data_IF_666139355800
#
_entry.id   IF_666139355800
#
_cell.length_a   1.000
_cell.length_b   1.000
_cell.length_c   1.000
_cell.angle_alpha   90.00
_cell.angle_beta   90.00
_cell.angle_gamma   90.00
#
_symmetry.space_group_name_H-M   'P 1'
#
loop_
_entity.id
_entity.type
_entity.pdbx_description
1 polymer ?
#
# COMPACT_ATOMS: atom_id res chain seq x y z
N UNK A 1 2.79 2.61 19.95
CA UNK A 1 1.66 2.44 18.75
C UNK A 1 2.56 1.20 18.09
N UNK A 2 1.72 0.02 17.47
CA UNK A 2 2.01 -1.43 16.95
C UNK A 2 1.90 -1.01 14.87
N UNK A 3 3.24 -0.99 14.45
CA UNK A 3 3.60 -0.76 12.94
C UNK A 3 3.61 -1.69 12.34
N UNK A 4 3.95 -1.76 11.06
CA UNK A 4 4.24 -2.51 10.12
C UNK A 4 5.79 -1.64 9.17
N UNK A 5 6.54 -2.16 9.17
CA UNK A 5 7.79 -1.18 8.41
C UNK A 5 7.42 -1.80 7.29
N UNK A 6 7.26 -0.92 6.11
CA UNK A 6 6.70 -1.28 4.56
C UNK A 6 8.38 -0.72 4.15
N UNK A 7 9.64 -1.30 3.83
CA UNK A 7 10.76 -0.88 3.16
C UNK A 7 11.04 0.00 1.67
N UNK A 8 10.91 0.76 1.39
CA UNK A 8 10.91 1.13 -0.29
C UNK A 8 12.35 1.58 -0.55
N UNK A 9 13.19 0.66 -1.48
CA UNK A 9 14.78 1.61 -1.84
C UNK A 9 15.61 1.99 -0.49
N UNK A 10 15.50 2.97 -0.06
CA UNK A 10 15.97 3.84 0.94
C UNK A 10 15.28 4.66 2.12
N UNK A 11 14.08 4.70 1.49
CA UNK A 11 12.64 5.04 2.13
C UNK A 11 12.05 3.69 3.04
N UNK A 12 11.27 4.17 4.47
CA UNK A 12 10.75 3.37 5.08
C UNK A 12 9.70 4.12 5.52
N UNK A 13 8.53 3.40 5.39
CA UNK A 13 7.33 3.83 5.64
C UNK A 13 6.79 2.85 6.36
N UNK A 14 5.92 3.45 7.74
CA UNK A 14 5.34 2.19 8.34
C UNK A 14 3.56 2.88 8.46
N UNK A 15 2.70 1.58 8.82
CA UNK A 15 1.42 1.67 8.74
C UNK A 15 0.74 0.75 9.60
N UNK A 16 -0.32 1.19 10.59
CA UNK A 16 -0.71 1.04 11.93
C UNK A 16 -0.80 0.09 11.43
N UNK A 17 -0.39 -1.42 12.90
CA UNK A 17 -0.86 -2.54 12.20
C UNK A 17 -2.86 -2.89 12.05
N UNK A 18 -3.56 -1.98 13.06
CA UNK A 18 -4.49 -2.45 12.63
C UNK A 18 -5.03 -2.12 11.46
N UNK A 19 -4.27 -1.52 10.39
CA UNK A 19 -5.06 -1.38 9.21
C UNK A 19 -4.14 -2.83 8.19
N UNK A 20 -3.21 -3.08 8.44
CA UNK A 20 -2.60 -4.32 7.99
C UNK A 20 -2.96 -5.40 8.16
N UNK A 21 -3.98 -6.38 7.07
CA UNK A 21 -3.95 -7.39 6.78
C UNK A 21 -3.47 -8.96 6.60
N UNK A 22 -2.40 -8.76 6.23
CA UNK A 22 -1.01 -9.58 5.88
C UNK A 22 -0.11 -9.34 5.09
N UNK A 23 1.00 -9.95 4.94
CA UNK A 23 2.08 -9.59 4.11
C UNK A 23 2.34 -10.67 3.39
N UNK A 24 2.32 -10.84 1.68
CA UNK A 24 2.59 -11.79 1.29
C UNK A 24 3.96 -11.29 0.34
N UNK A 25 4.36 -12.64 -0.47
CA UNK A 25 5.16 -12.24 -1.43
C UNK A 25 4.89 -11.62 -2.93
N UNK A 26 5.66 -11.10 -3.84
CA UNK A 26 5.36 -10.46 -5.05
C UNK A 26 4.81 -11.53 -5.75
N UNK A 27 3.04 -11.44 -5.87
CA UNK A 27 2.80 -11.88 -6.36
C UNK A 27 2.38 -11.89 -7.87
N UNK A 28 1.85 -13.04 -8.80
CA UNK A 28 1.61 -12.21 -9.98
C UNK A 28 0.35 -11.55 -10.45
N UNK A 29 1.12 -10.29 -11.24
CA UNK A 29 0.06 -9.51 -11.34
C UNK A 29 -0.54 -9.78 -12.81
N UNK A 30 -2.25 -9.20 -13.23
CA UNK A 30 -2.48 -9.22 -13.95
C UNK A 30 -2.54 -7.53 -14.79
N UNK A 31 -2.44 -6.82 -15.55
CA UNK A 31 -2.06 -5.60 -15.24
C UNK A 31 -3.11 -4.99 -16.37
N UNK A 32 -4.01 -3.84 -16.19
CA UNK A 32 -4.97 -3.01 -16.24
C UNK A 32 -4.47 -1.77 -17.08
N UNK A 33 -4.54 -1.84 -18.74
CA UNK A 33 -4.09 -0.86 -19.41
C UNK A 33 -4.56 0.42 -18.88
N UNK A 34 -5.98 0.66 -18.82
CA UNK A 34 -7.00 1.67 -17.98
C UNK A 34 -6.55 2.31 -16.72
N UNK A 35 -5.56 1.46 -15.65
CA UNK A 35 -5.50 1.27 -14.44
C UNK A 35 -5.13 2.79 -14.34
N UNK A 36 -5.14 3.71 -13.43
CA UNK A 36 -4.59 4.93 -12.93
C UNK A 36 -3.15 4.41 -12.64
N UNK A 37 -2.05 5.05 -12.75
CA UNK A 37 -0.70 5.05 -13.23
C UNK A 37 -0.15 4.12 -11.19
N UNK A 38 -0.81 5.09 -10.49
CA UNK A 38 -0.26 4.43 -9.17
C UNK A 38 -0.87 2.68 -9.00
N UNK A 39 -1.17 2.40 -9.84
CA UNK A 39 -2.03 1.43 -10.10
C UNK A 39 -0.55 -0.22 -10.69
N UNK A 40 -0.10 -0.74 -9.65
CA UNK A 40 0.67 -1.64 -11.00
C UNK A 40 0.38 -2.71 -11.64
N UNK A 41 -0.98 -3.46 -10.97
CA UNK A 41 -1.91 -4.16 -11.54
C UNK A 41 -2.81 -4.82 -11.06
N UNK A 42 -3.17 -6.15 -10.44
CA UNK A 42 -3.97 -6.98 -9.56
C UNK A 42 -3.84 -7.86 -9.38
N UNK A 43 -4.07 -8.52 -8.29
CA UNK A 43 -3.45 -9.79 -8.09
C UNK A 43 -4.55 -10.78 -7.37
N UNK A 44 -4.34 -12.11 -7.54
CA UNK A 44 -5.71 -12.93 -6.52
C UNK A 44 -5.23 -13.40 -5.18
N UNK A 45 -5.67 -12.84 -4.17
CA UNK A 45 -5.62 -13.11 -3.04
C UNK A 45 -6.77 -14.09 -2.34
N UNK A 46 -6.63 -15.37 -2.43
CA UNK A 46 -7.70 -16.60 -1.55
C UNK A 46 -8.45 -16.29 -2.95
N UNK A 47 -9.13 -16.04 -3.66
CA UNK A 47 -10.10 -15.25 -4.93
C UNK A 47 -10.85 -14.35 -4.54
N UNK A 48 -9.80 -13.42 -3.78
CA UNK A 48 -10.35 -11.76 -3.80
C UNK A 48 -9.58 -10.56 -4.81
N UNK A 49 -9.64 -10.08 -5.46
CA UNK A 49 -9.20 -9.61 -6.45
C UNK A 49 -8.16 -8.19 -5.46
N UNK A 50 -6.91 -8.04 -5.70
CA UNK A 50 -6.67 -7.04 -5.10
C UNK A 50 -5.85 -5.86 -5.92
N UNK A 51 -5.70 -4.63 -5.76
CA UNK A 51 -4.64 -3.93 -6.56
C UNK A 51 -3.37 -3.45 -5.82
N UNK A 52 -2.76 -4.13 -6.41
CA UNK A 52 -1.34 -3.44 -5.74
C UNK A 52 -0.78 -2.06 -6.34
N UNK A 53 -0.31 -1.39 -4.99
CA UNK A 53 -0.07 -0.45 -5.76
C UNK A 53 1.35 0.47 -5.48
N UNK A 54 1.48 1.41 -6.73
CA UNK A 54 2.98 1.94 -6.06
C UNK A 54 3.12 2.45 -5.40
N UNK A 55 3.47 2.27 -4.02
CA UNK A 55 3.83 2.86 -2.29
C UNK A 55 4.13 4.48 -2.84
N UNK A 56 5.31 4.50 -3.36
CA UNK A 56 6.00 5.92 -3.43
C UNK A 56 5.42 6.72 -4.72
N UNK A 57 4.36 6.17 -5.66
CA UNK A 57 3.90 7.09 -6.44
C UNK A 57 2.59 7.27 -5.60
N UNK A 58 2.20 6.62 -4.85
CA UNK A 58 0.94 7.61 -3.43
C UNK A 58 1.28 8.39 -2.85
N UNK A 59 2.75 8.74 -2.91
CA UNK A 59 3.24 10.03 -1.69
C UNK A 59 3.52 11.17 -3.00
N UNK A 60 3.06 10.91 -4.37
CA UNK A 60 3.38 12.05 -5.41
C UNK A 60 5.21 11.71 -5.65
N UNK A 61 5.48 10.96 -5.48
CA UNK A 61 7.16 10.72 -5.30
C UNK A 61 7.63 9.53 -6.51
N UNK A 62 8.44 9.45 -7.01
CA UNK A 62 9.06 8.59 -7.90
C UNK A 62 8.55 7.29 -7.82
N UNK A 63 8.66 6.68 -9.37
CA UNK A 63 7.99 5.28 -9.13
C UNK A 63 8.80 4.09 -8.72
N UNK A 64 8.21 3.05 -8.34
CA UNK A 64 8.92 2.31 -7.16
C UNK A 64 9.48 1.52 -8.41
N UNK A 65 10.96 0.79 -8.66
CA UNK A 65 12.19 0.18 -9.04
C UNK A 65 11.99 -1.50 -8.71
N UNK A 66 10.62 -1.79 -8.84
CA UNK A 66 10.43 -3.09 -8.30
C UNK A 66 10.47 -3.76 -6.92
N UNK A 67 9.24 -4.84 -6.36
CA UNK A 67 9.37 -4.90 -5.42
C UNK A 67 9.34 -6.89 -5.22
N UNK A 68 9.45 -7.27 -3.62
CA UNK A 68 9.40 -8.34 -3.68
C UNK A 68 8.54 -8.68 -2.54
N UNK A 69 7.69 -7.83 -1.73
CA UNK A 69 7.18 -8.09 -0.62
C UNK A 69 5.90 -7.44 -0.90
N UNK A 70 4.46 -7.87 -0.33
CA UNK A 70 3.48 -7.25 -0.73
C UNK A 70 2.80 -6.58 0.24
N UNK A 71 2.60 -5.63 1.38
CA UNK A 71 1.97 -5.64 2.12
C UNK A 71 0.40 -5.08 2.11
N UNK A 72 -0.68 -6.23 2.45
CA UNK A 72 -2.27 -6.20 2.05
C UNK A 72 -2.83 -5.54 3.24
N UNK A 73 -3.38 -4.14 2.87
CA UNK A 73 -4.08 -3.61 3.91
C UNK A 73 -5.52 -3.46 3.79
N UNK A 74 -6.23 -2.99 4.81
CA UNK A 74 -7.73 -2.83 4.81
C UNK A 74 -8.09 -1.20 4.66
N UNK A 75 -8.76 -0.82 3.56
CA UNK A 75 -8.82 0.68 3.08
C UNK A 75 -10.58 0.84 2.78
N UNK A 76 -11.08 1.58 2.96
CA UNK A 76 -12.23 2.12 2.93
C UNK A 76 -12.99 1.52 1.45
N UNK A 77 -11.93 1.49 0.86
CA UNK A 77 -12.57 0.89 -0.63
C UNK A 77 -12.29 -0.45 -0.90
N UNK A 78 -11.93 -1.36 0.08
CA UNK A 78 -11.81 -2.60 0.19
C UNK A 78 -9.81 -2.95 0.32
N UNK A 79 -9.58 -3.95 0.23
CA UNK A 79 -8.22 -4.34 0.54
C UNK A 79 -7.28 -4.00 -0.70
N UNK A 80 -6.04 -3.51 -0.18
CA UNK A 80 -5.33 -3.15 -1.12
C UNK A 80 -4.15 -3.28 -0.55
N UNK A 81 -2.87 -3.85 -2.11
CA UNK A 81 -1.85 -4.48 -1.60
C UNK A 81 -0.68 -2.89 -1.87
N UNK A 82 0.17 -2.89 -1.19
CA UNK A 82 1.16 -1.69 -0.61
C UNK A 82 3.01 -2.46 -0.90
N UNK A 83 3.18 -2.10 -2.40
CA UNK A 83 4.50 -3.00 -2.96
C UNK A 83 5.76 -2.19 -2.03
N UNK A 84 6.06 -3.41 -1.60
CA UNK A 84 7.73 -3.53 -0.44
C UNK A 84 9.10 -3.92 -1.08
N UNK A 85 9.87 -3.28 -1.24
CA UNK A 85 11.08 -3.87 -1.84
C UNK A 85 12.31 -4.51 -0.96
N UNK A 86 11.64 -4.79 0.22
CA UNK A 86 11.94 -5.77 0.94
C UNK A 86 10.94 -6.06 2.12
N UNK A 87 11.41 -7.04 3.00
CA UNK A 87 10.46 -7.60 3.96
C UNK A 87 9.93 -6.57 4.77
N UNK A 88 8.51 -6.73 4.59
CA UNK A 88 7.57 -5.29 5.99
C UNK A 88 8.51 -6.38 7.16
N UNK A 89 7.97 -5.59 8.44
CA UNK A 89 8.08 -6.01 9.89
C UNK A 89 7.90 -5.06 10.56
N UNK A 90 7.27 -5.81 11.58
CA UNK A 90 6.35 -5.97 12.94
C UNK A 90 7.59 -4.56 14.02
N UNK A 91 7.06 -3.69 13.76
CA UNK A 91 7.99 -2.84 15.08
C UNK A 91 7.03 -1.64 16.33
N UNK A 92 7.53 -1.46 17.27
CA UNK A 92 6.55 -0.64 18.53
C UNK A 92 7.15 0.63 18.02
N UNK A 93 6.28 1.46 17.52
CA UNK A 93 7.00 3.10 17.70
C UNK A 93 6.87 3.67 18.27
N UNK A 94 7.79 4.84 18.85
CA UNK A 94 7.66 5.36 20.20
C UNK A 94 7.13 6.80 19.84
N UNK A 95 7.39 8.23 19.99
CA UNK A 95 6.80 9.33 19.90
C UNK A 95 7.34 9.61 18.50
N UNK A 96 6.12 10.60 17.65
CA UNK A 96 6.81 11.15 16.55
C UNK A 96 7.78 12.05 17.01
N UNK A 97 8.49 11.76 16.15
CA UNK A 97 10.02 12.86 16.26
C UNK A 97 9.89 14.29 15.50
N UNK A 98 8.64 14.15 14.50
CA UNK A 98 8.35 15.26 13.27
C UNK A 98 6.25 15.28 13.17
N UNK A 99 6.46 16.22 12.11
CA UNK A 99 4.90 16.31 12.28
C UNK A 99 4.72 15.62 11.14
N UNK A 100 3.38 15.88 10.91
CA UNK A 100 2.52 15.29 9.20
C UNK A 100 2.50 15.96 8.82
N UNK A 101 3.25 16.07 7.23
CA UNK A 101 3.54 17.54 6.33
C UNK A 101 2.51 17.12 5.34
N UNK A 102 1.81 15.87 5.26
CA UNK A 102 0.98 15.68 4.18
C UNK A 102 -0.32 15.42 5.21
N UNK A 103 -1.69 15.09 4.47
CA UNK A 103 -2.55 14.57 4.73
C UNK A 103 -2.73 13.08 4.73
N UNK A 104 -1.51 12.57 3.83
CA UNK A 104 -1.24 10.80 3.73
C UNK A 104 -0.69 10.45 4.77
N UNK A 105 -0.11 11.71 5.47
CA UNK A 105 0.82 10.58 6.64
C UNK A 105 0.50 11.01 7.95
N UNK A 106 1.36 10.68 9.04
CA UNK A 106 0.71 10.36 10.27
C UNK A 106 1.74 10.86 11.33
N UNK A 107 2.99 11.61 10.58
CA UNK A 107 4.09 11.61 11.53
C UNK A 107 5.38 11.09 10.79
N UNK A 108 6.13 11.27 11.66
CA UNK A 108 7.81 10.93 11.11
C UNK A 108 8.21 10.39 12.78
N UNK A 109 8.82 9.27 12.71
CA UNK A 109 9.17 8.60 13.68
C UNK A 109 10.81 8.00 13.89
N UNK A 110 11.49 7.79 14.41
CA UNK A 110 12.42 7.32 14.51
C UNK A 110 12.49 5.49 14.79
N UNK A 111 13.41 4.93 13.28
CA UNK A 111 13.34 3.05 13.71
C UNK A 111 14.65 3.02 13.96
N UNK A 112 15.61 2.93 15.04
CA UNK A 112 17.18 3.21 14.68
C UNK A 112 17.33 3.81 14.22
N UNK A 113 18.31 4.18 13.26
CA UNK A 113 19.02 5.33 12.56
C UNK A 113 18.37 5.74 11.45
N UNK A 114 16.86 5.25 11.33
CA UNK A 114 16.00 5.51 10.00
C UNK A 114 14.99 6.14 10.68
N UNK A 115 14.77 6.95 9.99
CA UNK A 115 13.19 7.59 9.87
C UNK A 115 12.27 6.84 9.16
N UNK A 116 11.07 6.65 9.58
CA UNK A 116 9.95 5.89 9.26
C UNK A 116 8.59 7.21 9.14
N UNK A 117 8.13 6.96 7.73
CA UNK A 117 6.74 7.91 7.46
C UNK A 117 5.89 7.19 8.05
N UNK A 118 4.94 7.64 9.05
CA UNK A 118 3.85 7.03 9.69
C UNK A 118 2.08 7.18 8.10
N UNK A 119 2.26 6.63 7.79
CA UNK A 119 1.20 6.66 6.34
C UNK A 119 -0.70 6.50 7.62
N UNK A 120 -1.40 7.62 6.79
CA UNK A 120 -2.59 7.57 7.11
C UNK A 120 -3.46 6.70 5.69
N UNK A 121 -3.67 5.54 6.13
CA UNK A 121 -4.21 4.97 5.08
C UNK A 121 -5.33 4.90 4.48
N UNK A 122 -6.60 5.15 5.23
CA UNK A 122 -7.63 6.07 5.36
C UNK A 122 -7.86 7.59 4.39
N UNK A 123 -6.62 8.21 4.81
CA UNK A 123 -6.60 9.40 3.84
C UNK A 123 -6.00 8.88 2.77
N UNK A 124 -4.85 8.33 2.72
CA UNK A 124 -4.20 8.41 1.68
C UNK A 124 -5.31 7.31 0.21
N UNK A 125 -5.56 6.52 0.69
CA UNK A 125 -7.24 5.57 -0.38
C UNK A 125 -8.24 5.67 -0.08
N UNK A 126 -8.60 6.37 0.93
CA UNK A 126 -10.13 6.73 0.82
C UNK A 126 -10.75 7.28 -0.03
N UNK A 127 -9.75 8.53 -0.59
CA UNK A 127 -10.12 9.64 -1.76
C UNK A 127 -9.49 8.90 -3.06
N UNK A 128 -8.53 8.18 -3.07
CA UNK A 128 -8.19 7.69 -4.29
C UNK A 128 -9.11 6.92 -5.20
N UNK A 129 -8.67 6.93 -6.71
CA UNK A 129 -9.83 6.52 -7.34
C UNK A 129 -8.98 5.15 -7.86
N UNK A 130 -9.10 4.21 -7.16
CA UNK A 130 -8.98 2.66 -7.62
C UNK A 130 -9.85 1.97 -7.68
N UNK A 131 -9.06 0.71 -8.71
CA UNK A 131 -10.21 0.32 -9.16
C UNK A 131 -10.54 -1.00 -7.83
N UNK A 132 -11.92 -1.23 -8.01
CA UNK A 132 -12.90 -2.18 -6.67
C UNK A 132 -13.17 -3.26 -7.97
N UNK A 133 -13.74 -4.32 -7.18
CA UNK A 133 -14.19 -4.99 -7.78
C UNK A 133 -15.43 -4.74 -8.31
N UNK A 134 -16.11 -3.59 -8.37
CA UNK A 134 -17.32 -3.29 -8.96
C UNK A 134 -16.86 -2.62 -10.62
N UNK A 135 -15.80 -2.22 -10.20
CA UNK A 135 -15.17 -1.18 -11.43
C UNK A 135 -14.22 -2.91 -12.28
N UNK A 136 -14.09 -3.95 -12.15
CA UNK A 136 -14.04 -4.75 -12.67
C UNK A 136 -14.23 -5.27 -14.14
N UNK A 137 -13.87 -5.35 -14.81
CA UNK A 137 -14.44 -5.76 -16.03
C UNK A 137 -15.48 -7.37 -16.02
N UNK A 138 -14.61 -8.12 -15.59
CA UNK A 138 -14.71 -9.37 -15.09
C UNK A 138 -15.94 -10.08 -14.25
N UNK A 139 -16.48 -8.19 -13.91
CA UNK A 139 -17.50 -8.61 -13.23
C UNK A 139 -18.71 -7.75 -13.82
N UNK A 140 -18.84 -7.01 -14.60
CA UNK A 140 -19.59 -6.30 -15.66
C UNK A 140 -20.04 -7.58 -16.41
N UNK A 141 -18.78 -8.01 -16.77
CA UNK A 141 -19.02 -8.57 -17.79
C UNK A 141 -19.56 -9.90 -17.31
N UNK A 142 -19.63 -9.25 -16.31
CA UNK A 142 -19.50 -10.08 -16.69
C UNK A 142 -19.86 -10.35 -17.18
N UNK A 143 -19.78 -9.72 -17.43
CA UNK A 143 -20.13 -10.17 -17.98
C UNK A 143 -19.46 -10.22 -18.27
N UNK A 144 -19.70 -10.32 -18.45
CA UNK A 144 -18.30 -10.45 -19.39
C UNK A 144 -18.43 -10.81 -18.64
N UNK A 145 -18.11 -10.81 -18.80
CA UNK A 145 -17.68 -11.77 -18.82
C UNK A 145 -17.71 -12.11 -19.07
#
# INVERSE_FOLDING_TARGET
>A
MRALLVPVGLDLYAVPMDAVREVVRAPLLTRLPTAPALVLGLFNLRGEIVPLLDTPALMGLSRIHGWSFVAVVRSPLGPAGLAATALPEPVALGEAVGASESPATAGTYAVGQRLAVLLDIEALLGGASLPSHDLLPSQSMQGAG
#
